data_IF_474133253819
#
_entry.id   IF_474133253819
#
_cell.length_a   1.000
_cell.length_b   1.000
_cell.length_c   1.000
_cell.angle_alpha   90.00
_cell.angle_beta   90.00
_cell.angle_gamma   90.00
#
_symmetry.space_group_name_H-M   'P 1'
#
loop_
_entity.id
_entity.type
_entity.pdbx_description
1 polymer ?
#
# COMPACT_ATOMS: atom_id res chain seq x y z
N UNK A 1 3.52 -18.25 0.95
CA UNK A 1 3.67 -16.84 0.45
C UNK A 1 4.98 -16.37 0.21
N UNK A 2 5.14 -16.68 -1.26
CA UNK A 2 5.79 -16.40 -2.02
C UNK A 2 6.51 -14.74 -1.77
N UNK A 3 7.40 -14.43 -1.27
CA UNK A 3 8.09 -12.65 -1.03
C UNK A 3 8.01 -12.39 -2.19
N UNK A 4 7.58 -11.46 -2.42
CA UNK A 4 6.91 -10.31 -3.55
C UNK A 4 8.58 -10.14 -4.47
N UNK A 5 9.10 -10.42 -5.52
CA UNK A 5 10.45 -10.35 -6.11
C UNK A 5 10.29 -8.77 -6.10
N UNK A 6 11.73 -8.17 -5.10
CA UNK A 6 11.73 -6.92 -5.44
C UNK A 6 12.29 -6.59 -7.05
N UNK A 7 11.89 -5.45 -7.37
CA UNK A 7 11.58 -5.01 -8.94
C UNK A 7 13.53 -4.66 -8.69
N UNK A 8 14.45 -5.05 -9.16
CA UNK A 8 15.86 -4.46 -9.41
C UNK A 8 15.64 -3.55 -10.35
N UNK A 9 15.67 -2.06 -9.90
CA UNK A 9 15.76 -1.25 -10.85
C UNK A 9 17.04 -1.74 -11.80
N UNK A 10 17.23 -1.34 -12.85
CA UNK A 10 18.42 -1.38 -13.39
C UNK A 10 19.32 -0.04 -13.16
N UNK A 11 20.64 -0.63 -12.99
CA UNK A 11 21.56 0.72 -12.78
C UNK A 11 21.27 1.74 -13.50
N UNK A 12 20.63 2.89 -13.09
CA UNK A 12 20.47 3.82 -13.48
C UNK A 12 21.99 5.15 -13.43
N UNK A 13 22.28 4.98 -14.61
CA UNK A 13 23.80 6.34 -14.78
C UNK A 13 23.66 7.42 -13.53
N UNK A 14 21.94 7.86 -13.33
CA UNK A 14 21.85 9.11 -12.54
C UNK A 14 21.09 8.73 -11.67
N UNK A 15 21.55 8.85 -10.54
CA UNK A 15 20.45 8.84 -9.22
C UNK A 15 19.32 9.74 -9.23
N UNK A 16 18.26 8.96 -9.02
CA UNK A 16 16.78 9.59 -8.57
C UNK A 16 16.55 11.14 -8.09
N UNK A 17 17.26 11.38 -6.73
CA UNK A 17 17.38 12.91 -6.82
C UNK A 17 17.43 13.43 -7.53
N UNK A 18 18.62 13.49 -8.42
CA UNK A 18 19.50 14.02 -9.15
C UNK A 18 17.93 14.39 -10.38
N UNK A 19 17.81 13.35 -10.92
CA UNK A 19 16.28 13.22 -11.74
C UNK A 19 15.12 14.17 -11.55
N UNK A 20 14.80 14.29 -9.83
CA UNK A 20 13.79 15.28 -9.61
C UNK A 20 14.37 16.48 -9.61
N UNK A 21 15.83 16.74 -9.47
CA UNK A 21 16.24 17.80 -9.44
C UNK A 21 16.20 18.48 -11.30
N UNK A 22 17.03 17.51 -11.69
CA UNK A 22 17.18 17.97 -13.01
C UNK A 22 15.23 18.41 -13.91
N UNK A 23 14.59 17.59 -13.59
CA UNK A 23 13.10 17.93 -13.98
C UNK A 23 12.64 19.49 -13.27
N UNK A 24 13.20 19.54 -12.69
CA UNK A 24 12.65 21.18 -12.69
C UNK A 24 13.11 22.40 -13.82
N UNK A 25 14.15 22.03 -14.30
CA UNK A 25 14.52 22.45 -15.65
C UNK A 25 14.16 21.48 -16.93
N UNK A 26 14.07 20.81 -16.91
CA UNK A 26 13.62 19.99 -18.15
C UNK A 26 12.88 19.06 -17.86
N UNK A 27 11.21 18.85 -17.61
CA UNK A 27 10.41 18.41 -17.27
C UNK A 27 10.60 17.09 -17.81
N UNK A 28 10.75 16.78 -18.85
CA UNK A 28 11.02 15.01 -19.91
C UNK A 28 12.05 14.43 -18.88
N UNK A 29 12.67 14.86 -17.98
CA UNK A 29 13.72 14.32 -17.08
C UNK A 29 12.59 13.08 -15.97
N UNK A 30 11.65 13.58 -15.71
CA UNK A 30 10.64 13.10 -15.05
C UNK A 30 10.32 11.66 -14.94
N UNK A 31 10.04 12.27 -16.29
CA UNK A 31 9.30 9.92 -17.11
C UNK A 31 10.50 9.04 -17.02
N UNK A 32 11.59 9.20 -16.67
CA UNK A 32 12.33 8.31 -16.04
C UNK A 32 11.91 7.58 -14.96
N UNK A 33 11.89 8.30 -14.23
CA UNK A 33 10.84 8.35 -12.40
C UNK A 33 9.84 7.06 -12.94
N UNK A 34 8.82 8.13 -13.90
CA UNK A 34 7.92 7.25 -13.88
C UNK A 34 7.77 5.58 -14.45
N UNK A 35 8.94 5.99 -15.65
CA UNK A 35 8.64 4.48 -16.20
C UNK A 35 9.18 3.60 -15.33
N UNK A 36 10.11 3.96 -14.28
CA UNK A 36 10.93 2.81 -13.36
C UNK A 36 9.81 2.97 -11.89
N UNK A 37 9.26 3.21 -11.65
CA UNK A 37 8.16 3.25 -10.48
C UNK A 37 6.90 3.18 -10.45
N UNK A 38 6.45 3.38 -11.85
CA UNK A 38 5.03 3.19 -11.72
C UNK A 38 4.50 1.88 -11.43
N UNK A 39 5.30 0.65 -11.95
CA UNK A 39 4.82 -0.81 -11.75
C UNK A 39 5.05 -1.15 -10.43
N UNK A 40 5.81 -0.19 -9.46
CA UNK A 40 5.31 -0.78 -7.91
C UNK A 40 4.37 0.30 -7.13
N UNK A 41 4.12 0.87 -7.51
CA UNK A 41 3.12 2.39 -7.07
C UNK A 41 1.44 1.56 -7.32
N UNK A 42 1.36 1.10 -8.83
CA UNK A 42 0.51 0.67 -9.24
C UNK A 42 -0.05 -0.94 -8.49
N UNK A 43 0.68 -1.73 -8.15
CA UNK A 43 0.75 -2.81 -7.76
C UNK A 43 0.40 -2.34 -6.40
N UNK A 44 1.13 -1.21 -5.51
CA UNK A 44 0.63 -1.13 -4.16
C UNK A 44 -0.57 -0.34 -4.36
N UNK A 45 -1.32 0.46 -4.87
CA UNK A 45 -2.66 0.88 -5.31
C UNK A 45 -3.66 -0.05 -4.84
N UNK A 46 -3.22 -1.18 -6.29
CA UNK A 46 -4.21 -2.29 -6.69
C UNK A 46 -4.74 -3.14 -5.61
N UNK A 47 -3.27 -3.64 -4.28
CA UNK A 47 -3.18 -4.04 -3.30
C UNK A 47 -4.34 -3.58 -2.24
N UNK A 48 -4.20 -1.84 -2.27
CA UNK A 48 -5.04 -1.12 -1.39
C UNK A 48 -6.47 -1.04 -1.89
N UNK A 49 -6.61 -0.89 -3.11
CA UNK A 49 -8.45 -0.74 -3.29
C UNK A 49 -8.91 -1.61 -4.33
N UNK A 50 -8.01 -2.19 -5.07
CA UNK A 50 -8.34 -3.06 -6.75
C UNK A 50 -7.91 -2.30 -7.59
N UNK A 51 -8.16 -3.47 -8.84
CA UNK A 51 -7.57 -2.77 -9.56
C UNK A 51 -8.27 -1.65 -10.83
N UNK A 52 -9.75 -1.46 -10.63
CA UNK A 52 -10.13 -0.41 -10.75
C UNK A 52 -10.11 0.57 -10.68
N UNK A 53 -9.62 1.09 -9.52
CA UNK A 53 -8.86 2.41 -9.18
C UNK A 53 -7.24 2.69 -9.17
N UNK A 54 -6.31 1.84 -9.46
CA UNK A 54 -5.22 1.06 -9.11
C UNK A 54 -4.38 2.27 -10.63
N UNK A 55 -4.98 1.78 -11.67
CA UNK A 55 -3.94 2.96 -12.60
C UNK A 55 -4.39 4.25 -12.62
N UNK A 56 -5.52 4.81 -12.11
CA UNK A 56 -5.97 6.15 -12.21
C UNK A 56 -5.18 7.10 -11.18
N UNK A 57 -4.81 6.33 -9.63
CA UNK A 57 -4.18 6.39 -8.35
C UNK A 57 -2.96 6.64 -8.60
N UNK A 58 -2.57 5.81 -9.24
CA UNK A 58 -1.05 5.58 -9.69
C UNK A 58 -0.84 6.38 -10.53
N UNK A 59 -1.32 6.86 -11.55
CA UNK A 59 -0.85 7.53 -12.52
C UNK A 59 -1.18 9.30 -11.53
N UNK A 60 -1.91 9.54 -10.82
CA UNK A 60 -2.51 10.45 -10.12
C UNK A 60 -1.28 10.88 -9.10
N UNK A 61 -0.55 10.00 -8.67
CA UNK A 61 0.65 9.70 -7.40
C UNK A 61 1.75 9.96 -8.21
N UNK A 62 2.13 10.11 -9.51
CA UNK A 62 3.02 10.76 -10.45
C UNK A 62 2.92 12.08 -10.68
N UNK A 63 1.76 12.59 -11.06
CA UNK A 63 1.05 13.81 -11.23
C UNK A 63 1.35 14.79 -9.86
N UNK A 64 1.16 14.25 -9.13
CA UNK A 64 1.27 15.24 -7.91
C UNK A 64 2.62 14.96 -7.74
N UNK A 65 3.58 14.45 -7.65
CA UNK A 65 4.59 14.30 -7.34
C UNK A 65 5.87 15.37 -8.11
N UNK A 66 5.14 15.50 -9.43
CA UNK A 66 5.70 16.35 -10.67
C UNK A 66 5.74 17.51 -10.65
N UNK A 67 3.94 17.59 -10.09
CA UNK A 67 3.78 18.84 -9.46
C UNK A 67 4.62 19.63 -8.55
N UNK A 68 4.91 18.58 -7.00
CA UNK A 68 5.78 19.11 -5.65
C UNK A 68 7.53 18.66 -5.72
N UNK A 69 7.63 18.22 -7.13
CA UNK A 69 8.86 18.16 -7.35
C UNK A 69 10.10 19.40 -6.80
N UNK A 70 9.23 20.75 -6.94
CA UNK A 70 10.38 21.38 -6.55
C UNK A 70 10.31 21.72 -4.83
N UNK A 71 9.71 21.20 -4.23
CA UNK A 71 9.29 20.62 -2.72
C UNK A 71 10.11 19.32 -2.49
N UNK A 72 10.96 18.65 -3.53
CA UNK A 72 11.50 17.49 -3.28
C UNK A 72 12.53 17.75 -2.36
N UNK A 73 12.94 17.67 -1.27
CA UNK A 73 14.06 17.55 -0.74
C UNK A 73 14.93 15.94 -0.40
N UNK A 74 16.17 16.10 -1.47
CA UNK A 74 17.13 14.69 -0.89
C UNK A 74 17.55 14.75 0.71
N UNK A 75 17.61 15.61 1.36
CA UNK A 75 18.04 15.61 2.42
C UNK A 75 17.22 14.60 3.87
N UNK A 76 15.89 14.83 3.25
CA UNK A 76 14.90 14.52 3.85
C UNK A 76 14.77 13.03 3.07
N UNK A 77 15.31 12.21 2.40
CA UNK A 77 15.06 10.78 2.42
C UNK A 77 14.92 10.87 0.74
N UNK A 78 14.93 9.72 0.23
CA UNK A 78 14.49 8.86 -1.30
C UNK A 78 13.52 9.20 -1.99
N UNK A 79 13.56 9.11 -3.02
CA UNK A 79 12.46 9.37 -4.08
C UNK A 79 11.74 8.49 -4.12
N UNK A 80 11.75 7.40 -3.84
CA UNK A 80 10.69 6.00 -4.17
C UNK A 80 9.76 5.82 -2.26
N UNK A 81 10.33 6.30 -1.37
CA UNK A 81 9.55 6.80 0.18
C UNK A 81 8.94 7.85 -0.31
N UNK A 82 9.15 8.87 -0.62
CA UNK A 82 8.22 10.14 -0.95
C UNK A 82 7.28 9.65 -1.89
N UNK A 83 7.48 8.73 -3.10
CA UNK A 83 6.59 8.40 -4.27
C UNK A 83 5.18 7.73 -3.18
N UNK A 84 5.90 6.50 -2.60
CA UNK A 84 4.73 5.91 -1.43
C UNK A 84 3.97 6.96 -0.37
N UNK A 85 4.27 7.75 0.32
CA UNK A 85 4.32 8.70 0.94
C UNK A 85 2.78 9.14 0.31
N UNK A 86 3.14 10.09 -1.06
CA UNK A 86 1.84 10.27 -1.91
C UNK A 86 0.96 9.30 -2.21
N UNK A 87 1.16 7.92 -2.51
CA UNK A 87 0.28 7.17 -2.65
C UNK A 87 -0.66 6.74 -1.79
N UNK A 88 0.01 6.79 -0.30
CA UNK A 88 -0.14 5.99 0.55
C UNK A 88 -1.65 7.55 1.05
N UNK A 89 -1.30 8.52 0.97
CA UNK A 89 -2.38 9.73 1.31
C UNK A 89 -3.14 9.97 0.08
N UNK A 90 -3.31 9.43 -0.98
CA UNK A 90 -4.18 9.29 -2.46
C UNK A 90 -5.40 8.16 -1.93
N UNK A 91 -4.53 7.31 -1.38
CA UNK A 91 -5.60 5.85 -1.15
C UNK A 91 -6.62 6.33 0.22
N UNK A 92 -5.61 7.16 1.31
CA UNK A 92 -6.51 7.35 2.25
C UNK A 92 -7.43 8.41 1.85
N UNK A 93 -7.13 9.18 0.73
CA UNK A 93 -8.12 10.22 0.48
C UNK A 93 -9.47 9.30 -0.46
N UNK A 94 -8.96 8.82 -1.47
CA UNK A 94 -9.73 7.93 -2.27
C UNK A 94 -10.81 7.25 -1.16
N UNK A 95 -10.36 6.31 -0.28
CA UNK A 95 -10.81 5.84 0.49
C UNK A 95 -12.42 6.18 1.88
N UNK A 96 -11.74 7.67 2.07
CA UNK A 96 -12.79 8.96 2.87
C UNK A 96 -13.43 9.45 1.87
N UNK A 97 -13.40 9.54 0.83
CA UNK A 97 -14.13 9.78 -0.36
C UNK A 97 -15.61 9.03 -0.49
N UNK A 98 -15.19 7.91 -1.00
CA UNK A 98 -15.87 6.81 -0.98
C UNK A 98 -16.59 6.17 0.42
N UNK A 99 -16.12 6.50 1.21
CA UNK A 99 -17.39 5.98 2.36
C UNK A 99 -18.21 7.37 2.83
N UNK A 100 -18.02 8.59 2.29
CA UNK A 100 -18.84 9.57 2.20
C UNK A 100 -20.38 9.66 1.35
N UNK A 101 -19.48 8.83 0.05
CA UNK A 101 -20.59 9.04 -0.86
C UNK A 101 -21.46 7.86 -0.49
N UNK A 102 -21.19 6.93 -0.04
CA UNK A 102 -21.69 5.70 0.05
C UNK A 102 -22.90 6.08 1.34
N UNK A 103 -22.66 7.08 2.48
CA UNK A 103 -23.45 7.25 3.68
C UNK A 103 -23.99 8.91 2.52
N UNK A 104 -23.96 8.72 1.89
CA UNK A 104 -24.90 10.20 1.16
C UNK A 104 -26.05 9.27 0.29
N UNK A 105 -25.53 8.50 -0.17
CA UNK A 105 -26.37 6.97 -0.77
C UNK A 105 -27.50 6.71 0.05
N UNK A 106 -27.05 6.24 1.47
CA UNK A 106 -28.19 5.60 2.46
C UNK A 106 -28.69 6.57 3.07
N UNK A 107 -28.71 7.79 2.95
CA UNK A 107 -29.78 8.94 3.39
C UNK A 107 -30.97 9.21 2.28
N UNK A 108 -30.19 9.43 0.94
CA UNK A 108 -31.72 8.95 -0.20
C UNK A 108 -32.51 7.96 -0.08
N UNK A 109 -33.72 7.47 -0.12
CA UNK A 109 -34.63 6.96 0.51
C UNK A 109 -35.03 6.68 -1.05
N UNK A 110 -34.40 5.78 -1.59
CA UNK A 110 -34.26 5.14 -2.75
C UNK A 110 -34.99 3.43 -2.01
N UNK A 111 -36.44 3.34 -3.14
CA UNK A 111 -36.75 1.89 -2.92
C UNK A 111 -35.59 0.89 -3.11
N UNK A 112 -35.68 -0.31 -2.20
CA UNK A 112 -34.69 -1.41 -2.88
C UNK A 112 -35.26 -2.30 -3.85
N UNK A 113 -35.12 -1.92 -4.72
CA UNK A 113 -34.56 -3.49 -6.11
C UNK A 113 -34.13 -3.97 -5.19
N UNK A 114 -34.37 -5.13 -5.07
CA UNK A 114 -33.52 -6.94 -4.31
C UNK A 114 -33.20 -7.36 -5.34
N UNK A 115 -31.67 -7.13 -6.02
CA UNK A 115 -31.67 -8.02 -6.85
C UNK A 115 -31.18 -9.54 -6.27
N UNK A 116 -31.95 -10.46 -6.31
CA UNK A 116 -30.97 -12.00 -5.70
C UNK A 116 -30.45 -12.81 -6.12
N UNK A 117 -29.09 -11.93 -6.87
CA UNK A 117 -28.10 -12.72 -7.80
C UNK A 117 -26.62 -13.22 -7.31
N UNK A 118 -26.47 -12.76 -6.27
CA UNK A 118 -25.25 -12.97 -5.36
C UNK A 118 -24.92 -13.80 -4.83
N UNK A 119 -25.73 -14.80 -3.93
CA UNK A 119 -25.91 -15.76 -2.88
C UNK A 119 -24.64 -17.00 -3.31
N UNK A 120 -24.85 -17.35 -4.53
CA UNK A 120 -24.12 -18.40 -5.71
C UNK A 120 -22.50 -18.51 -5.36
N UNK A 121 -22.28 -17.10 -5.91
CA UNK A 121 -20.52 -16.78 -5.87
C UNK A 121 -19.49 -17.27 -4.44
N UNK A 122 -20.63 -17.00 -3.18
CA UNK A 122 -19.73 -16.93 -1.57
C UNK A 122 -19.66 -18.59 -0.98
N UNK A 123 -20.15 -19.18 -1.68
CA UNK A 123 -20.24 -20.88 -0.86
C UNK A 123 -19.36 -21.38 -2.26
N UNK A 124 -18.33 -21.16 -3.35
CA UNK A 124 -17.49 -21.98 -3.37
C UNK A 124 -16.09 -21.54 -3.06
N UNK A 125 -15.76 -19.68 -2.49
CA UNK A 125 -14.85 -19.25 -2.04
C UNK A 125 -14.56 -19.84 -0.57
N UNK A 126 -15.43 -20.43 -0.03
CA UNK A 126 -15.67 -21.06 1.78
C UNK A 126 -14.28 -21.55 2.25
N UNK A 127 -13.50 -22.55 1.19
CA UNK A 127 -12.37 -23.29 1.93
C UNK A 127 -11.15 -22.54 2.19
N UNK A 128 -10.78 -22.06 0.88
CA UNK A 128 -9.45 -21.24 1.12
C UNK A 128 -9.63 -19.59 1.28
N UNK A 129 -11.25 -19.59 1.45
CA UNK A 129 -11.55 -18.03 1.83
C UNK A 129 -11.92 -17.93 3.04
N UNK A 130 -11.63 -19.00 3.83
CA UNK A 130 -12.22 -19.30 5.41
C UNK A 130 -10.16 -18.03 6.33
N UNK A 131 -9.81 -18.44 5.69
CA UNK A 131 -8.19 -17.61 6.45
C UNK A 131 -7.70 -16.66 5.72
N UNK A 132 -8.15 -16.20 4.38
CA UNK A 132 -8.36 -14.92 3.70
C UNK A 132 -9.40 -14.08 4.05
N UNK A 133 -10.53 -14.55 4.17
CA UNK A 133 -11.43 -13.45 4.49
C UNK A 133 -11.32 -13.29 6.01
N UNK A 134 -10.77 -14.27 7.37
CA UNK A 134 -9.84 -13.68 8.49
C UNK A 134 -9.32 -12.67 8.53
N UNK A 135 -8.19 -12.63 7.38
CA UNK A 135 -7.41 -12.08 7.38
C UNK A 135 -7.60 -10.45 6.57
N UNK A 136 -8.50 -10.48 5.91
CA UNK A 136 -9.02 -9.30 5.04
C UNK A 136 -9.96 -8.51 6.31
N UNK A 137 -10.29 -9.31 6.69
CA UNK A 137 -11.57 -8.65 7.94
C UNK A 137 -10.73 -8.15 8.78
N UNK A 138 -9.41 -8.70 9.62
CA UNK A 138 -8.27 -8.31 10.85
C UNK A 138 -7.53 -7.26 10.59
N UNK A 139 -7.45 -7.05 8.73
CA UNK A 139 -6.84 -5.91 8.15
C UNK A 139 -7.73 -4.79 8.02
N UNK A 140 -8.50 -5.30 8.13
CA UNK A 140 -10.05 -3.94 8.29
C UNK A 140 -9.98 -3.01 9.43
N UNK A 141 -10.21 -4.36 10.71
CA UNK A 141 -9.90 -4.32 11.50
C UNK A 141 -8.86 -3.17 12.67
N UNK A 142 -7.83 -3.19 11.57
CA UNK A 142 -6.74 -2.56 11.88
C UNK A 142 -6.98 -0.82 11.95
N UNK A 143 -6.23 -0.15 12.66
CA UNK A 143 -6.23 1.64 12.61
C UNK A 143 -5.91 1.56 11.05
N UNK A 144 -5.94 2.93 10.46
CA UNK A 144 -5.29 3.34 9.36
C UNK A 144 -3.87 3.47 9.22
N UNK A 145 -3.54 3.92 10.36
CA UNK A 145 -1.85 3.91 10.92
C UNK A 145 -0.82 2.65 11.25
N UNK A 146 -1.38 1.95 11.79
CA UNK A 146 -1.12 0.37 11.86
C UNK A 146 -1.53 -0.27 10.74
N UNK A 147 -2.40 -0.22 9.32
CA UNK A 147 -2.30 -0.66 8.61
C UNK A 147 -1.77 -0.25 7.60
N UNK A 148 -1.07 1.02 7.03
CA UNK A 148 -0.24 1.87 6.26
C UNK A 148 0.90 1.37 6.29
N UNK A 149 1.43 1.46 7.98
CA UNK A 149 2.84 0.71 7.98
C UNK A 149 2.77 -0.68 8.02
N UNK A 150 2.20 -1.23 8.06
CA UNK A 150 2.38 -2.87 7.80
C UNK A 150 2.47 -3.57 6.40
N UNK A 151 1.80 -2.44 5.57
CA UNK A 151 1.34 -2.53 4.01
C UNK A 151 2.39 -1.90 3.22
N UNK A 152 2.85 -1.13 3.93
CA UNK A 152 4.62 -0.22 2.99
C UNK A 152 5.37 -1.64 3.41
N UNK A 153 5.61 -1.94 4.70
CA UNK A 153 6.87 -3.18 4.73
C UNK A 153 6.25 -4.70 4.03
N UNK A 154 4.99 -5.23 3.78
CA UNK A 154 5.03 -6.24 3.18
C UNK A 154 4.54 -6.08 1.79
N UNK A 155 3.96 -5.27 0.93
CA UNK A 155 3.61 -4.95 -0.49
C UNK A 155 4.96 -3.94 -0.75
N UNK A 156 5.48 -3.17 -0.22
CA UNK A 156 6.02 -2.12 -0.84
C UNK A 156 7.78 -2.63 -0.56
N UNK A 157 8.00 -3.39 0.18
CA UNK A 157 9.31 -3.70 0.83
C UNK A 157 10.54 -2.87 1.60
N UNK A 158 9.08 -1.71 1.94
CA UNK A 158 10.20 -0.31 2.54
C UNK A 158 10.93 -0.59 3.68
N UNK A 159 12.34 -0.18 4.02
CA UNK A 159 12.91 -0.24 5.13
C UNK A 159 11.95 1.03 6.33
N UNK A 160 12.37 0.41 7.69
CA UNK A 160 11.77 1.55 8.83
C UNK A 160 12.12 3.39 8.53
N UNK A 161 12.66 3.29 7.95
CA UNK A 161 13.57 4.79 7.81
C UNK A 161 12.94 5.56 6.44
N UNK A 162 12.72 4.79 5.44
CA UNK A 162 11.97 4.74 4.58
C UNK A 162 9.78 4.66 4.49
N UNK A 163 9.81 3.70 5.45
CA UNK A 163 8.08 4.13 6.25
C UNK A 163 8.25 5.13 7.01
N UNK A 164 9.20 5.87 7.95
CA UNK A 164 8.96 7.03 8.54
C UNK A 164 8.89 8.30 7.48
N UNK A 165 9.94 8.44 6.81
CA UNK A 165 9.81 8.87 5.36
C UNK A 165 8.44 9.53 5.13
N UNK A 166 7.86 8.17 4.61
CA UNK A 166 6.78 8.22 3.54
C UNK A 166 5.32 8.83 4.25
N UNK A 167 5.13 8.49 5.35
CA UNK A 167 4.67 8.60 6.71
C UNK A 167 4.38 9.88 7.51
N UNK A 168 6.04 10.81 7.14
CA UNK A 168 6.30 11.63 7.93
C UNK A 168 6.18 11.31 9.53
N UNK A 169 6.57 10.37 10.08
CA UNK A 169 6.61 10.07 11.32
C UNK A 169 7.65 9.71 11.74
N UNK A 170 8.52 9.63 12.91
CA UNK A 170 9.70 8.80 13.64
C UNK A 170 9.22 7.58 13.62
N UNK A 171 10.93 7.21 12.89
CA UNK A 171 11.39 5.50 13.26
C UNK A 171 10.64 4.72 14.21
N UNK A 172 11.09 5.22 15.44
CA UNK A 172 10.25 4.44 16.34
C UNK A 172 8.74 4.57 16.66
N UNK A 173 8.05 5.22 15.91
CA UNK A 173 6.86 5.30 15.93
C UNK A 173 6.29 3.98 14.83
N UNK A 174 6.90 3.63 13.67
CA UNK A 174 7.10 2.79 12.31
C UNK A 174 7.02 0.93 13.43
N UNK A 175 8.20 1.12 13.89
CA UNK A 175 8.40 0.15 14.94
C UNK A 175 7.23 -0.82 15.87
N UNK A 176 6.68 0.87 16.43
CA UNK A 176 5.40 0.95 17.92
C UNK A 176 4.69 -0.22 16.87
N UNK A 177 3.81 1.00 16.04
CA UNK A 177 2.55 0.52 14.73
C UNK A 177 2.74 -1.11 14.16
N UNK A 178 3.79 -1.31 14.02
CA UNK A 178 4.01 -2.53 13.46
C UNK A 178 3.98 -3.55 13.96
N UNK A 179 4.22 -3.52 15.49
CA UNK A 179 4.41 -4.42 16.43
C UNK A 179 2.78 -4.71 16.77
N UNK A 180 2.37 -3.59 17.01
CA UNK A 180 0.90 -3.25 16.86
C UNK A 180 -0.23 -4.11 16.19
N UNK A 181 0.13 -4.02 14.71
CA UNK A 181 -0.52 -4.82 13.79
C UNK A 181 -0.23 -6.20 13.48
N UNK A 182 0.88 -6.45 13.66
CA UNK A 182 1.35 -7.91 13.78
C UNK A 182 1.06 -8.63 15.74
N UNK A 183 0.77 -8.06 16.25
CA UNK A 183 0.19 -8.62 17.65
C UNK A 183 -1.20 -8.68 17.21
N UNK A 184 -1.77 -7.72 16.81
CA UNK A 184 -3.70 -8.01 16.05
C UNK A 184 -3.66 -8.77 15.34
N UNK A 185 -3.04 -9.23 13.97
CA UNK A 185 -3.24 -10.36 13.28
C UNK A 185 -2.69 -11.69 13.90
N UNK A 186 -1.64 -11.82 14.96
CA UNK A 186 -1.83 -12.99 15.18
C UNK A 186 -2.10 -13.69 16.47
N UNK A 187 -2.85 -12.84 17.07
CA UNK A 187 -3.98 -13.01 17.97
C UNK A 187 -5.37 -13.23 16.90
N UNK A 188 -5.64 -13.48 15.74
CA UNK A 188 -6.82 -13.68 14.93
C UNK A 188 -6.67 -14.74 13.99
N UNK A 189 -5.48 -15.56 13.68
CA UNK A 189 -4.96 -15.70 13.13
C UNK A 189 -4.58 -17.48 13.87
N UNK A 190 -5.03 -16.96 15.13
CA UNK A 190 -4.83 -18.06 16.16
C UNK A 190 -3.19 -18.71 16.65
N UNK A 191 -2.48 -17.65 16.77
CA UNK A 191 -0.98 -17.90 17.13
C UNK A 191 -0.08 -18.11 16.11
N UNK A 192 -0.45 -18.74 15.00
CA UNK A 192 0.24 -19.47 14.13
C UNK A 192 1.06 -18.60 13.45
N UNK A 193 2.18 -18.16 13.64
CA UNK A 193 3.54 -17.38 12.56
C UNK A 193 3.30 -17.57 11.35
N UNK A 194 3.10 -17.34 10.01
CA UNK A 194 2.91 -17.49 8.88
C UNK A 194 4.07 -16.86 8.59
N UNK A 195 5.34 -16.32 8.94
CA UNK A 195 6.81 -16.21 8.90
C UNK A 195 8.14 -17.16 9.09
N UNK A 196 7.15 -18.08 10.46
CA UNK A 196 8.22 -19.06 10.88
C UNK A 196 7.79 -20.39 10.06
N UNK A 197 8.66 -20.24 9.06
CA UNK A 197 9.27 -22.34 8.24
C UNK A 197 9.46 -22.87 9.66
N UNK A 198 9.06 -23.83 9.99
CA UNK A 198 9.68 -24.70 11.63
C UNK A 198 10.65 -25.40 10.71
N UNK A 199 12.01 -24.98 11.23
CA UNK A 199 13.06 -25.99 10.56
C UNK A 199 13.30 -26.55 11.36
N UNK A 200 12.43 -27.82 11.34
CA UNK A 200 12.01 -29.23 12.08
C UNK A 200 13.32 -29.70 12.49
N UNK A 201 14.06 -29.46 13.39
CA UNK A 201 15.02 -29.62 14.77
C UNK A 201 14.98 -31.79 14.45
N UNK A 202 14.84 -32.38 13.24
CA UNK A 202 15.50 -33.54 13.10
C UNK A 202 17.20 -33.86 13.75
N UNK A 203 16.36 -34.13 14.48
CA UNK A 203 17.67 -34.65 16.10
C UNK A 203 17.28 -35.94 16.82
N UNK A 204 17.79 -37.33 16.15
CA UNK A 204 17.51 -38.58 16.86
C UNK A 204 17.23 -40.17 16.13
#
# INVERSE_FOLDING_TARGET
>A
MTAWPRVSHPPQEVDDATLVEQSRRFPDRFAVLYDCYFPEIYRYVAGRLGTQAADDLAAETFLVAFRKRESFDRARGQVRAWLYGIATNLVAQHRRSETRRLQALQRTPVERVTDPGHEDLVAQRLTAAGVQGRLASELAALSEADRDVLILTALAGLGYEEIAQALDIPPGTVGSRLNRARRKLRGALGGVNPMHEDSGDADG
#
